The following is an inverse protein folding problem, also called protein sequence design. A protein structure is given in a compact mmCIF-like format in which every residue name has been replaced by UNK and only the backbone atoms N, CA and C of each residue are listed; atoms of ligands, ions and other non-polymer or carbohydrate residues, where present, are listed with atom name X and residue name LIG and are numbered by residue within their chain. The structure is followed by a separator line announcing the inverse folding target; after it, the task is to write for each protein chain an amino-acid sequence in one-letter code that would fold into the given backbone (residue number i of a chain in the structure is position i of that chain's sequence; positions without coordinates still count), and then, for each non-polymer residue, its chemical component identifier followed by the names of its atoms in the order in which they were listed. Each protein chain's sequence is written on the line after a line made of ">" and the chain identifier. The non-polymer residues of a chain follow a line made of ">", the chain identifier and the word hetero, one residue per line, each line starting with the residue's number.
data_IF_430758788541
#
_entry.id   IF_430758788541
#
_cell.length_a   1.000
_cell.length_b   1.000
_cell.length_c   1.000
_cell.angle_alpha   90.00
_cell.angle_beta   90.00
_cell.angle_gamma   90.00
#
_symmetry.space_group_name_H-M   'P 1'
#
loop_
_entity.id
_entity.type
_entity.pdbx_description
1 polymer ?
#
# COMPACT_ATOMS: atom_id res chain seq x y z
N UNK A 1 9.02 39.98 -15.44
CA UNK A 1 10.35 39.36 -16.47
C UNK A 1 10.88 38.16 -16.27
N UNK A 2 10.21 37.29 -15.03
CA UNK A 2 10.13 35.64 -14.66
C UNK A 2 9.58 34.36 -15.45
N UNK A 3 8.98 34.92 -16.06
CA UNK A 3 7.97 34.06 -16.50
C UNK A 3 7.97 33.13 -17.36
N UNK A 4 9.05 33.55 -18.67
CA UNK A 4 8.99 33.14 -19.90
C UNK A 4 9.85 31.93 -19.77
N UNK A 5 10.76 31.72 -19.14
CA UNK A 5 11.24 30.21 -18.64
C UNK A 5 10.37 29.33 -17.96
N UNK A 6 9.66 29.16 -17.54
CA UNK A 6 9.10 28.39 -17.17
C UNK A 6 8.01 27.42 -18.31
N UNK A 7 7.23 28.39 -18.82
CA UNK A 7 6.49 28.04 -19.88
C UNK A 7 7.33 27.71 -20.72
N UNK A 8 8.32 27.93 -21.18
CA UNK A 8 9.37 27.18 -22.04
C UNK A 8 9.92 25.82 -22.00
N UNK A 9 10.03 25.82 -20.47
CA UNK A 9 10.45 24.68 -20.12
C UNK A 9 8.94 23.47 -20.24
N UNK A 10 7.95 24.08 -19.59
CA UNK A 10 6.73 23.18 -19.89
C UNK A 10 6.54 22.83 -21.20
N UNK A 11 6.30 23.95 -22.04
CA UNK A 11 6.45 23.75 -23.74
C UNK A 11 7.12 22.66 -24.15
N UNK A 12 8.17 22.63 -23.61
CA UNK A 12 9.48 21.68 -24.51
C UNK A 12 9.46 20.74 -23.75
N UNK A 13 8.91 20.23 -22.29
CA UNK A 13 8.72 18.80 -21.98
C UNK A 13 7.25 18.34 -22.52
N UNK A 14 5.88 18.88 -22.67
CA UNK A 14 5.31 18.18 -23.56
C UNK A 14 5.22 18.06 -25.03
N UNK A 15 6.05 18.88 -25.66
CA UNK A 15 6.68 18.02 -27.05
C UNK A 15 7.69 16.58 -27.04
N UNK A 16 8.12 16.61 -25.91
CA UNK A 16 8.60 15.00 -25.52
C UNK A 16 7.84 14.43 -24.90
N UNK A 17 6.69 14.25 -23.80
CA UNK A 17 5.79 13.52 -23.24
C UNK A 17 4.65 13.42 -24.21
N UNK A 18 4.01 13.95 -25.02
CA UNK A 18 2.95 14.03 -25.46
C UNK A 18 3.21 12.39 -26.91
N UNK A 19 3.92 12.76 -27.62
CA UNK A 19 4.35 12.07 -28.54
C UNK A 19 4.39 10.39 -27.61
N UNK A 20 4.93 9.98 -26.74
CA UNK A 20 4.91 8.73 -26.06
C UNK A 20 3.86 8.14 -25.11
N UNK A 21 3.23 9.58 -24.19
CA UNK A 21 1.69 8.98 -23.86
C UNK A 21 0.50 8.90 -24.41
N UNK A 22 0.72 9.56 -25.64
CA UNK A 22 0.07 9.13 -26.89
C UNK A 22 0.11 7.40 -27.33
N UNK A 23 1.52 7.55 -27.71
CA UNK A 23 1.72 6.09 -28.15
C UNK A 23 0.97 4.97 -27.02
N UNK A 24 1.25 5.46 -25.74
CA UNK A 24 1.01 4.31 -25.02
C UNK A 24 -0.25 4.29 -24.44
N UNK A 25 -1.09 5.24 -24.76
CA UNK A 25 -2.47 5.25 -24.57
C UNK A 25 -2.90 4.63 -25.26
N UNK A 26 -2.94 4.84 -27.01
CA UNK A 26 -3.21 3.73 -28.05
C UNK A 26 -2.87 2.39 -27.96
N UNK A 27 -1.76 2.06 -28.03
CA UNK A 27 -0.88 0.82 -28.04
C UNK A 27 -0.42 0.79 -26.82
N UNK A 28 -0.64 -0.18 -25.47
CA UNK A 28 0.12 -0.17 -24.48
C UNK A 28 1.36 -1.36 -24.81
N UNK A 29 2.48 -1.18 -24.86
CA UNK A 29 3.27 -2.41 -25.07
C UNK A 29 4.55 -1.60 -24.33
N UNK A 30 5.37 -2.54 -23.89
CA UNK A 30 7.13 -2.54 -23.58
C UNK A 30 7.90 -1.45 -23.72
N UNK A 31 7.54 -1.44 -24.79
CA UNK A 31 8.56 -0.35 -25.60
C UNK A 31 7.93 1.22 -25.45
N UNK A 32 6.66 1.50 -25.39
CA UNK A 32 6.07 3.05 -25.25
C UNK A 32 6.25 2.89 -23.72
N UNK A 33 6.02 1.90 -22.67
CA UNK A 33 6.38 2.55 -21.47
C UNK A 33 8.06 2.91 -21.16
N UNK A 34 9.13 1.76 -21.38
CA UNK A 34 10.45 2.20 -21.63
C UNK A 34 10.66 3.78 -22.03
N UNK A 35 10.01 4.23 -23.52
CA UNK A 35 10.27 5.23 -23.84
C UNK A 35 9.77 6.16 -23.13
N UNK A 36 8.55 6.15 -22.09
CA UNK A 36 8.05 7.16 -21.43
C UNK A 36 9.32 6.98 -20.08
N UNK A 37 9.27 6.04 -19.36
CA UNK A 37 10.12 6.05 -18.75
C UNK A 37 11.79 7.25 -18.95
N UNK A 38 12.27 6.36 -19.49
CA UNK A 38 13.59 7.51 -20.67
C UNK A 38 12.85 9.22 -20.90
N UNK A 39 12.28 9.48 -21.21
CA UNK A 39 11.39 10.54 -21.23
C UNK A 39 11.27 11.25 -20.19
N UNK A 40 10.72 10.73 -18.83
CA UNK A 40 10.35 10.89 -17.60
C UNK A 40 12.13 11.46 -17.11
N UNK A 41 13.20 10.74 -16.98
CA UNK A 41 14.39 10.90 -16.49
C UNK A 41 15.09 12.34 -17.31
N UNK A 42 14.52 12.63 -17.98
CA UNK A 42 15.26 13.96 -19.21
C UNK A 42 14.31 15.05 -18.49
N UNK A 43 13.08 14.93 -17.90
CA UNK A 43 12.51 16.36 -17.58
C UNK A 43 12.68 16.57 -16.21
N UNK A 44 12.59 17.81 -15.82
CA UNK A 44 12.70 18.99 -14.74
C UNK A 44 11.44 18.37 -13.61
N UNK A 45 11.79 18.32 -12.64
CA UNK A 45 10.70 17.66 -11.45
C UNK A 45 9.48 18.93 -11.07
N UNK A 46 9.60 19.90 -11.41
CA UNK A 46 8.75 20.93 -11.76
C UNK A 46 7.74 20.76 -12.83
N UNK A 47 7.87 20.70 -13.74
CA UNK A 47 7.49 20.08 -14.49
C UNK A 47 6.55 18.56 -14.67
N UNK A 48 7.41 17.84 -13.83
CA UNK A 48 6.32 16.21 -13.99
C UNK A 48 5.50 17.05 -12.95
N UNK A 49 5.78 17.51 -11.79
CA UNK A 49 5.00 17.95 -10.68
C UNK A 49 3.30 18.66 -11.48
N UNK A 50 3.91 19.74 -12.31
CA UNK A 50 2.25 20.06 -12.94
C UNK A 50 1.94 19.15 -14.36
N UNK A 51 2.91 18.24 -14.63
CA UNK A 51 1.92 17.24 -16.05
C UNK A 51 2.09 15.87 -15.13
N UNK A 52 1.73 16.08 -13.97
CA UNK A 52 1.49 14.96 -13.41
C UNK A 52 0.32 13.54 -13.61
N UNK A 53 -0.85 14.51 -13.28
CA UNK A 53 -2.09 13.94 -13.76
C UNK A 53 -2.22 13.53 -15.31
N UNK A 54 -1.56 14.13 -16.39
CA UNK A 54 -1.33 14.04 -17.38
C UNK A 54 -0.66 12.44 -17.97
N UNK A 55 0.21 12.22 -17.04
CA UNK A 55 1.62 11.00 -17.04
C UNK A 55 0.81 10.36 -16.45
N UNK A 56 0.40 10.66 -15.43
CA UNK A 56 -0.35 9.25 -14.63
C UNK A 56 -1.32 8.37 -15.25
N UNK A 57 -2.37 9.00 -16.11
CA UNK A 57 -3.54 9.07 -16.80
C UNK A 57 -3.13 8.02 -17.53
N UNK A 58 -2.34 8.01 -18.78
CA UNK A 58 -1.99 6.74 -19.45
C UNK A 58 -1.14 5.48 -18.87
N UNK A 59 -0.44 5.85 -17.97
CA UNK A 59 0.29 4.48 -17.33
C UNK A 59 -1.22 3.85 -16.13
N UNK A 60 -2.07 4.39 -15.54
CA UNK A 60 -3.29 4.04 -15.16
C UNK A 60 -4.50 2.96 -16.22
N UNK A 61 -4.37 3.73 -17.44
CA UNK A 61 -5.18 2.97 -18.47
C UNK A 61 -4.16 1.67 -19.13
N UNK A 62 -3.09 1.61 -18.98
CA UNK A 62 -2.12 0.60 -19.85
C UNK A 62 -2.40 -0.54 -18.32
N UNK A 63 -2.45 -0.06 -16.54
CA UNK A 63 -2.31 -1.26 -15.95
C UNK A 63 -3.86 -1.60 -16.39
N UNK A 64 -4.91 -0.77 -16.23
CA UNK A 64 -6.51 -1.59 -16.36
C UNK A 64 -6.54 -2.42 -17.50
N UNK A 65 -5.45 -2.71 -18.54
CA UNK A 65 -5.96 -3.21 -19.63
C UNK A 65 -6.22 -4.90 -19.00
N UNK A 66 -6.89 -5.44 -19.29
CA UNK A 66 -7.33 -6.81 -19.39
C UNK A 66 -5.99 -8.37 -19.19
N UNK A 67 -5.35 -7.84 -20.33
CA UNK A 67 -4.32 -8.79 -21.35
C UNK A 67 -3.17 -7.97 -20.95
N UNK A 68 -2.81 -6.86 -19.71
CA UNK A 68 -1.83 -6.73 -19.58
C UNK A 68 -0.46 -7.75 -19.15
N UNK A 69 0.56 -7.92 -19.94
CA UNK A 69 1.68 -9.18 -19.40
C UNK A 69 2.70 -8.68 -18.32
N UNK A 70 3.23 -9.45 -17.63
CA UNK A 70 4.03 -9.34 -16.81
C UNK A 70 5.16 -7.94 -17.19
N UNK A 71 6.12 -8.28 -18.38
CA UNK A 71 6.53 -7.71 -18.79
C UNK A 71 6.37 -6.32 -18.78
N UNK A 72 5.08 -5.84 -19.40
CA UNK A 72 4.32 -4.86 -19.45
C UNK A 72 4.22 -3.92 -18.26
N UNK A 73 3.34 -4.69 -17.29
CA UNK A 73 3.07 -4.11 -16.14
C UNK A 73 4.55 -3.74 -15.18
N UNK A 74 5.68 -4.64 -15.55
CA UNK A 74 7.29 -4.17 -14.38
C UNK A 74 7.18 -2.59 -15.36
N UNK A 75 6.91 -2.81 -16.53
CA UNK A 75 7.47 -1.37 -16.99
C UNK A 75 6.90 0.13 -16.82
N UNK A 76 5.48 -0.19 -16.27
CA UNK A 76 4.73 0.40 -16.35
C UNK A 76 4.59 1.06 -14.86
N UNK A 77 5.14 -0.09 -14.23
CA UNK A 77 5.01 0.06 -12.20
C UNK A 77 6.56 1.03 -12.19
N UNK A 78 7.58 0.49 -13.55
CA UNK A 78 8.59 1.37 -13.10
C UNK A 78 8.63 2.84 -14.06
N UNK A 79 8.01 3.02 -15.09
CA UNK A 79 7.33 4.77 -15.17
C UNK A 79 6.36 5.36 -13.86
N UNK A 80 6.11 4.59 -13.25
CA UNK A 80 4.85 5.39 -12.34
C UNK A 80 6.10 5.65 -10.96
N UNK A 81 7.06 4.43 -10.74
CA UNK A 81 7.89 5.01 -10.00
C UNK A 81 8.95 6.34 -10.15
N UNK A 82 9.48 6.08 -11.12
CA UNK A 82 10.04 7.37 -12.04
C UNK A 82 9.45 8.59 -11.47
N UNK A 83 8.01 8.48 -12.27
CA UNK A 83 6.89 9.47 -11.89
C UNK A 83 7.14 10.40 -10.41
N UNK A 84 6.49 9.22 -9.23
CA UNK A 84 6.76 9.58 -8.15
C UNK A 84 8.23 9.72 -7.03
N UNK A 85 9.24 9.37 -7.96
CA UNK A 85 10.52 10.00 -7.37
C UNK A 85 11.03 11.33 -7.57
N UNK A 86 9.89 11.70 -8.39
CA UNK A 86 10.26 13.52 -8.91
C UNK A 86 9.25 14.10 -8.55
N UNK A 87 7.32 13.25 -8.23
CA UNK A 87 7.04 14.33 -8.01
C UNK A 87 6.10 14.02 -6.40
N UNK A 88 5.53 15.26 -5.87
CA UNK A 88 4.19 15.22 -4.52
C UNK A 88 3.14 15.01 -5.00
N UNK A 89 2.29 13.71 -3.92
CA UNK A 89 0.63 13.27 -4.69
C UNK A 89 0.31 14.33 -3.65
N UNK A 90 -0.28 15.17 -4.68
CA UNK A 90 -1.35 16.40 -4.21
C UNK A 90 -2.50 16.39 -4.01
N UNK A 91 -2.94 15.44 -4.77
CA UNK A 91 -4.90 15.27 -5.13
C UNK A 91 -5.03 13.79 -4.93
N UNK A 92 -6.25 13.77 -3.74
CA UNK A 92 -6.86 12.15 -3.43
C UNK A 92 -6.93 11.14 -4.54
N UNK A 93 -7.71 12.23 -5.55
CA UNK A 93 -8.10 11.58 -6.42
C UNK A 93 -7.08 10.91 -7.60
N UNK A 94 -5.71 11.38 -7.88
CA UNK A 94 -4.44 10.78 -8.30
C UNK A 94 -4.48 9.40 -7.60
N UNK A 95 -3.92 9.73 -6.30
CA UNK A 95 -3.81 8.85 -5.13
C UNK A 95 -4.46 7.75 -5.82
N UNK A 96 -5.43 7.83 -5.71
CA UNK A 96 -6.81 6.79 -5.43
C UNK A 96 -6.55 6.16 -6.76
N UNK A 97 -6.73 6.95 -8.05
CA UNK A 97 -7.11 6.10 -9.40
C UNK A 97 -6.05 5.06 -9.07
N UNK A 98 -4.82 5.35 -9.48
CA UNK A 98 -3.67 4.54 -9.54
C UNK A 98 -3.31 3.44 -8.50
N UNK A 99 -3.41 3.82 -7.29
CA UNK A 99 -3.38 2.93 -6.37
C UNK A 99 -4.47 1.95 -6.03
N UNK A 100 -6.26 2.32 -6.48
CA UNK A 100 -6.94 1.04 -6.44
C UNK A 100 -6.99 0.44 -7.83
N UNK A 101 -5.88 0.90 -8.75
CA UNK A 101 -5.63 -0.19 -9.97
C UNK A 101 -4.99 -1.30 -9.51
N UNK A 102 -3.42 -0.68 -8.86
CA UNK A 102 -2.53 -1.67 -8.73
C UNK A 102 -3.36 -2.62 -6.99
N UNK A 103 -4.22 -2.04 -6.14
CA UNK A 103 -4.53 -3.05 -5.23
C UNK A 103 -5.20 -3.99 -5.79
N UNK A 104 -6.35 -3.67 -7.18
CA UNK A 104 -7.05 -4.90 -7.70
C UNK A 104 -6.27 -5.84 -8.31
N UNK A 105 -4.91 -5.35 -9.25
CA UNK A 105 -4.07 -6.78 -9.90
C UNK A 105 -3.44 -7.26 -8.91
N UNK A 106 -2.93 -7.04 -7.53
CA UNK A 106 -2.66 -7.80 -6.19
C UNK A 106 -3.39 -8.64 -5.43
N UNK A 107 -4.89 -8.37 -5.64
CA UNK A 107 -5.74 -8.69 -4.72
C UNK A 107 -6.56 -9.93 -6.34
N UNK A 108 -6.78 -9.98 -7.19
CA UNK A 108 -6.60 -10.76 -7.81
C UNK A 108 -5.51 -12.06 -8.20
N UNK A 109 -4.23 -11.73 -7.64
CA UNK A 109 -3.59 -12.58 -8.02
C UNK A 109 -3.52 -13.82 -6.71
N UNK A 110 -3.45 -13.21 -5.21
CA UNK A 110 -3.88 -13.74 -4.30
C UNK A 110 -5.29 -14.92 -4.56
N UNK A 111 -6.39 -14.33 -4.84
CA UNK A 111 -7.58 -15.01 -5.05
C UNK A 111 -7.69 -15.99 -6.09
N UNK A 112 -6.70 -16.18 -6.64
CA UNK A 112 -6.87 -17.46 -7.90
C UNK A 112 -5.58 -18.43 -7.34
N UNK A 113 -6.28 -19.29 -7.43
CA UNK A 113 -4.99 -20.86 -7.29
C UNK A 113 -4.97 -21.10 -8.57
N UNK A 114 -3.91 -21.25 -9.03
CA UNK A 114 -2.50 -20.97 -8.85
C UNK A 114 -2.14 -19.24 -9.05
N UNK A 115 -1.83 -18.89 -7.54
CA UNK A 115 -1.06 -17.50 -8.00
C UNK A 115 -0.75 -17.04 -9.32
N UNK A 116 -1.25 -15.80 -9.62
CA UNK A 116 -0.99 -15.57 -11.21
C UNK A 116 0.38 -14.73 -11.75
N UNK A 117 0.95 -13.84 -10.46
CA UNK A 117 2.30 -13.05 -10.80
C UNK A 117 3.33 -13.74 -10.21
N UNK A 118 4.37 -13.44 -11.38
CA UNK A 118 5.76 -13.35 -10.66
C UNK A 118 6.30 -12.76 -9.36
N UNK A 119 6.98 -12.81 -8.09
CA UNK A 119 7.41 -12.43 -7.29
C UNK A 119 8.03 -11.18 -7.82
N UNK A 120 8.86 -10.65 -8.46
CA UNK A 120 9.12 -9.46 -9.70
C UNK A 120 8.01 -8.46 -9.65
N UNK A 121 6.76 -9.22 -10.22
CA UNK A 121 6.10 -8.23 -10.74
C UNK A 121 5.52 -7.76 -9.16
N UNK A 122 4.93 -8.56 -8.15
CA UNK A 122 4.56 -8.21 -6.73
C UNK A 122 5.19 -7.71 -6.19
N UNK A 123 6.50 -7.41 -6.15
CA UNK A 123 7.58 -6.58 -6.05
C UNK A 123 7.29 -5.00 -6.20
N UNK A 124 6.98 -5.15 -7.72
CA UNK A 124 6.95 -4.06 -8.75
C UNK A 124 5.92 -3.14 -8.29
N UNK A 125 4.88 -3.82 -7.80
CA UNK A 125 3.35 -3.33 -7.37
C UNK A 125 3.53 -2.81 -6.24
N UNK A 126 3.77 -3.35 -4.86
CA UNK A 126 4.16 -3.05 -3.67
C UNK A 126 5.33 -2.12 -3.58
N UNK A 127 6.07 -1.73 -3.90
CA UNK A 127 7.14 -1.21 -4.30
C UNK A 127 6.73 0.75 -4.71
N UNK A 128 5.68 0.40 -5.65
CA UNK A 128 4.91 1.31 -5.99
C UNK A 128 4.08 2.24 -5.33
N UNK A 129 3.34 1.20 -4.40
CA UNK A 129 2.15 1.79 -3.42
C UNK A 129 2.69 2.28 -2.53
N UNK A 130 4.27 1.68 -1.81
CA UNK A 130 4.90 2.27 -1.50
C UNK A 130 5.68 3.66 -1.61
N UNK A 131 6.04 3.99 -2.52
CA UNK A 131 6.27 5.21 -3.30
C UNK A 131 5.48 6.23 -3.44
N UNK A 132 4.76 5.59 -3.74
CA UNK A 132 2.99 6.97 -3.82
C UNK A 132 2.70 7.30 -2.62
N UNK A 133 2.47 6.71 -1.61
CA UNK A 133 2.39 6.88 0.16
C UNK A 133 3.43 7.53 0.77
N UNK A 134 5.02 7.11 0.51
CA UNK A 134 5.84 8.46 0.71
C UNK A 134 5.60 9.80 0.08
N UNK A 135 5.27 9.65 -1.10
CA UNK A 135 5.38 10.50 -2.23
C UNK A 135 4.04 12.01 -1.81
N UNK A 136 2.87 10.93 -1.06
CA UNK A 136 2.08 12.17 -0.74
C UNK A 136 2.07 12.69 0.48
N UNK A 137 1.29 14.49 0.03
CA UNK A 137 1.41 15.44 0.77
C UNK A 137 0.25 15.24 2.16
N UNK A 138 0.19 16.14 3.42
CA UNK A 138 -0.21 15.53 4.47
C UNK A 138 -1.80 15.91 4.27
N UNK A 139 -2.68 16.64 2.84
CA UNK A 139 -3.52 16.61 3.16
C UNK A 139 -4.16 15.13 2.53
N UNK A 140 -3.54 14.88 1.09
CA UNK A 140 -3.99 13.63 0.66
C UNK A 140 -3.73 12.54 1.90
N UNK A 141 -2.58 12.36 2.46
CA UNK A 141 -2.60 11.33 3.64
C UNK A 141 -3.84 11.73 4.84
N UNK A 142 -4.53 13.04 5.13
CA UNK A 142 -5.50 12.88 6.34
C UNK A 142 -6.90 12.66 5.13
N UNK A 143 -7.01 12.84 4.31
CA UNK A 143 -8.42 12.13 3.56
C UNK A 143 -7.84 10.57 3.35
N UNK A 144 -7.04 10.42 2.87
CA UNK A 144 -7.07 8.50 2.70
C UNK A 144 -6.86 7.98 3.74
N UNK A 145 -6.72 8.39 5.26
CA UNK A 145 -6.84 7.81 6.38
C UNK A 145 -8.09 8.32 6.91
N UNK A 146 -9.43 8.94 6.31
CA UNK A 146 -10.76 9.10 6.77
C UNK A 146 -11.72 8.03 6.52
N UNK A 147 -12.48 7.88 6.93
CA UNK A 147 -13.47 6.70 7.05
C UNK A 147 -14.15 6.48 5.38
N UNK A 148 -13.86 7.38 4.55
CA UNK A 148 -14.26 6.96 3.13
C UNK A 148 -13.37 5.80 2.14
N UNK A 149 -12.43 5.93 3.18
CA UNK A 149 -11.26 5.31 2.40
C UNK A 149 -10.47 3.59 3.30
N UNK A 150 -11.39 3.68 3.99
CA UNK A 150 -11.31 2.63 4.95
C UNK A 150 -11.74 1.58 4.95
N UNK A 151 -12.29 1.05 3.82
CA UNK A 151 -12.84 -0.47 3.23
C UNK A 151 -11.32 -0.17 2.60
N UNK A 152 -10.59 0.26 1.43
CA UNK A 152 -9.52 0.10 0.81
C UNK A 152 -8.32 -0.47 1.32
N UNK A 153 -8.23 0.58 2.39
CA UNK A 153 -7.21 0.25 3.42
C UNK A 153 -6.87 -1.16 3.91
N UNK A 154 -8.08 -1.49 4.72
CA UNK A 154 -8.04 -2.78 5.53
C UNK A 154 -8.51 -3.95 4.11
N UNK A 155 -9.03 -3.75 2.86
CA UNK A 155 -8.03 -5.04 1.83
C UNK A 155 -6.66 -4.42 1.56
N UNK A 156 -6.16 -3.35 1.60
CA UNK A 156 -4.72 -3.68 1.44
C UNK A 156 -3.86 -4.19 2.18
N UNK A 157 -3.79 -4.20 3.41
CA UNK A 157 -3.83 -4.59 4.94
C UNK A 157 -3.54 -6.15 4.93
N UNK A 158 -5.27 -6.54 4.43
CA UNK A 158 -5.56 -8.08 4.22
C UNK A 158 -4.52 -8.68 3.37
N UNK A 159 -4.37 -7.84 2.00
CA UNK A 159 -3.76 -8.80 0.79
C UNK A 159 -2.00 -8.89 1.71
N UNK A 160 -1.58 -7.53 2.20
CA UNK A 160 -0.44 -7.81 2.37
C UNK A 160 -0.10 -8.77 3.80
N UNK A 161 -1.14 -9.32 4.60
CA UNK A 161 -1.04 -9.69 5.92
C UNK A 161 -0.74 -11.37 4.86
N UNK A 162 -1.24 -11.61 4.09
CA UNK A 162 -1.37 -12.73 3.35
C UNK A 162 -0.14 -12.99 2.44
N UNK A 163 0.74 -11.61 2.30
CA UNK A 163 1.63 -12.23 1.48
C UNK A 163 2.49 -12.56 2.44
N UNK A 164 2.50 -11.98 3.72
CA UNK A 164 3.52 -11.95 4.64
C UNK A 164 3.88 -13.23 5.27
N UNK A 165 2.42 -14.01 5.47
CA UNK A 165 2.04 -14.78 6.14
C UNK A 165 2.71 -16.47 4.82
N UNK A 166 1.54 -16.19 3.58
CA UNK A 166 1.52 -17.59 3.15
C UNK A 166 2.43 -17.53 1.77
N UNK A 167 3.70 -16.18 1.88
CA UNK A 167 4.45 -16.55 0.48
C UNK A 167 5.68 -17.13 0.62
N UNK A 168 6.29 -17.68 0.04
CA UNK A 168 7.70 -18.75 -0.06
C UNK A 168 8.71 -17.78 0.39
N UNK A 169 8.61 -17.12 -0.53
CA UNK A 169 10.15 -15.38 -0.85
C UNK A 169 10.50 -15.02 0.61
N UNK A 170 11.19 -15.38 1.20
CA UNK A 170 11.52 -14.26 2.12
C UNK A 170 11.35 -12.72 2.66
N UNK A 171 12.23 -12.66 1.38
CA UNK A 171 11.87 -11.13 0.43
C UNK A 171 10.40 -10.77 0.46
N UNK A 172 9.66 -11.48 -0.19
CA UNK A 172 8.33 -10.57 -0.44
C UNK A 172 7.81 -10.34 1.07
N UNK A 173 7.76 -11.37 1.82
CA UNK A 173 7.40 -11.41 3.15
C UNK A 173 8.15 -10.13 3.65
N UNK A 174 8.88 -9.76 3.99
CA UNK A 174 9.82 -8.82 4.60
C UNK A 174 9.00 -7.25 3.83
N UNK A 175 8.90 -7.12 2.22
CA UNK A 175 8.38 -6.29 2.06
C UNK A 175 7.10 -5.65 1.82
N UNK A 176 6.56 -6.87 2.62
CA UNK A 176 4.68 -6.98 2.64
C UNK A 176 4.88 -6.38 3.96
N UNK A 177 5.57 -6.84 4.85
CA UNK A 177 5.69 -6.15 6.63
C UNK A 177 5.96 -4.64 6.53
N UNK A 178 7.04 -4.35 5.86
CA UNK A 178 7.32 -2.87 5.56
C UNK A 178 6.50 -2.15 5.07
N UNK A 179 5.67 -2.77 4.20
CA UNK A 179 4.56 -1.99 3.39
C UNK A 179 3.60 -1.55 4.63
N UNK A 180 3.29 -2.42 5.48
CA UNK A 180 2.44 -2.64 6.53
C UNK A 180 2.77 -1.25 7.55
N UNK A 181 3.88 -1.61 7.70
CA UNK A 181 4.48 -0.29 8.86
C UNK A 181 4.45 1.29 8.24
N UNK A 182 4.91 0.86 6.61
CA UNK A 182 4.47 2.86 6.15
C UNK A 182 3.08 2.67 6.05
N UNK A 183 2.08 2.24 5.69
CA UNK A 183 0.38 2.13 6.17
C UNK A 183 0.31 2.58 7.32
N UNK A 184 0.74 2.64 8.70
CA UNK A 184 1.20 2.96 9.58
C UNK A 184 1.60 4.10 9.83
N UNK A 185 2.24 4.67 9.22
CA UNK A 185 2.87 5.74 9.23
C UNK A 185 4.33 5.41 10.34
N UNK A 186 4.72 4.82 10.51
CA UNK A 186 5.62 4.65 11.71
C UNK A 186 7.12 5.13 11.03
N UNK A 187 7.54 5.79 11.91
CA UNK A 187 8.67 6.92 12.11
C UNK A 187 8.90 8.11 11.00
N UNK A 188 7.34 8.18 10.43
CA UNK A 188 7.38 9.31 10.15
C UNK A 188 6.46 10.54 11.21
N UNK A 189 6.79 11.80 10.48
CA UNK A 189 6.11 12.92 11.54
C UNK A 189 4.87 13.11 11.23
N UNK A 190 3.80 12.38 10.27
CA UNK A 190 2.33 12.66 10.50
C UNK A 190 1.63 11.30 11.17
N UNK A 191 2.49 10.22 11.31
CA UNK A 191 2.32 9.33 12.57
C UNK A 191 2.24 9.50 13.53
N UNK A 192 3.59 10.19 13.52
CA UNK A 192 3.95 11.23 15.32
C UNK A 192 2.55 12.12 15.85
N UNK A 193 2.34 13.13 14.79
CA UNK A 193 0.66 13.92 14.99
C UNK A 193 -0.46 13.45 15.60
N UNK A 194 -0.63 12.39 14.00
CA UNK A 194 -1.74 11.89 14.20
C UNK A 194 -1.96 10.16 14.39
N UNK A 195 -1.25 10.15 15.58
CA UNK A 195 -1.20 8.57 16.40
C UNK A 195 -2.21 8.02 17.02
N UNK A 196 -3.27 8.43 17.36
CA UNK A 196 -4.62 8.13 17.69
C UNK A 196 -5.47 7.98 16.36
N UNK A 197 -5.94 8.93 15.67
CA UNK A 197 -5.98 9.05 14.12
C UNK A 197 -5.97 7.23 13.77
N UNK A 198 -4.63 7.36 13.23
CA UNK A 198 -4.16 6.44 12.69
C UNK A 198 -4.21 4.49 14.02
N UNK A 199 -4.68 4.68 14.88
CA UNK A 199 -4.82 3.81 15.85
C UNK A 199 -6.05 3.59 15.83
N UNK A 200 -7.12 4.39 15.23
CA UNK A 200 -8.63 4.24 14.64
C UNK A 200 -8.79 3.38 13.93
N UNK A 201 -8.09 3.51 12.95
CA UNK A 201 -8.35 3.18 11.29
C UNK A 201 -7.69 1.78 11.38
N UNK A 202 -6.84 1.67 12.02
CA UNK A 202 -5.88 0.34 12.01
C UNK A 202 -6.87 -0.52 13.23
N UNK A 203 -7.36 0.14 14.26
CA UNK A 203 -8.14 -0.83 15.27
C UNK A 203 -8.92 -2.13 14.54
N UNK A 204 -9.79 -1.67 13.75
CA UNK A 204 -10.36 -2.74 13.29
C UNK A 204 -9.33 -4.39 12.51
N UNK A 205 -8.41 -3.98 11.77
CA UNK A 205 -7.28 -4.72 11.43
C UNK A 205 -6.68 -5.18 12.27
N UNK A 206 -6.01 -4.77 13.88
CA UNK A 206 -5.11 -5.08 14.89
C UNK A 206 -5.26 -7.02 14.75
N UNK A 207 -6.17 -6.99 14.75
CA UNK A 207 -6.22 -9.15 15.36
C UNK A 207 -5.90 -8.98 14.22
N UNK A 208 -5.71 -9.01 13.00
CA UNK A 208 -5.42 -9.42 12.02
C UNK A 208 -3.71 -9.82 11.84
N UNK A 209 -3.65 -8.38 11.77
CA UNK A 209 -1.93 -7.92 11.88
C UNK A 209 -1.59 -8.39 12.82
N UNK A 210 -1.79 -8.72 13.89
CA UNK A 210 -1.19 -9.09 15.07
C UNK A 210 -0.73 -10.69 15.21
N UNK A 211 -2.05 -11.39 14.23
CA UNK A 211 -1.75 -12.59 14.31
C UNK A 211 -1.13 -12.55 13.07
N UNK A 212 -1.16 -11.87 12.03
CA UNK A 212 -0.18 -12.13 10.61
C UNK A 212 1.37 -12.46 11.42
N UNK A 213 1.73 -10.76 12.19
CA UNK A 213 3.17 -10.94 12.52
C UNK A 213 3.45 -12.59 13.19
N UNK A 214 2.54 -12.70 14.23
CA UNK A 214 3.04 -14.02 14.98
C UNK A 214 3.33 -15.33 14.06
N UNK A 215 2.93 -15.66 13.06
CA UNK A 215 2.95 -16.40 12.18
C UNK A 215 4.23 -16.41 11.27
N UNK A 216 4.18 -15.01 10.94
CA UNK A 216 5.52 -14.70 10.15
C UNK A 216 6.89 -14.86 11.41
N UNK A 217 6.60 -14.56 12.30
CA UNK A 217 7.85 -15.14 13.17
C UNK A 217 7.93 -16.12 14.10
N UNK A 218 7.12 -16.99 14.20
CA UNK A 218 7.10 -18.09 14.74
C UNK A 218 7.64 -19.56 13.60
N UNK A 219 7.06 -18.92 12.82
CA UNK A 219 7.46 -19.63 11.43
C UNK A 219 6.29 -20.85 11.76
N UNK A 220 5.27 -20.90 12.61
CA UNK A 220 4.20 -21.71 12.63
C UNK A 220 3.05 -22.05 11.54
N UNK A 221 3.24 -23.06 10.35
CA UNK A 221 2.63 -22.83 9.70
C UNK A 221 1.17 -23.75 9.96
N UNK A 222 1.02 -24.25 10.92
CA UNK A 222 0.18 -24.59 11.36
C UNK A 222 -1.01 -24.12 12.35
N UNK A 223 -1.55 -22.82 12.28
CA UNK A 223 -2.23 -22.38 13.27
C UNK A 223 -3.34 -20.87 12.70
N UNK A 224 -2.96 -21.06 11.22
CA UNK A 224 -3.92 -20.30 10.02
C UNK A 224 -5.40 -21.19 10.52
N UNK A 225 -5.50 -21.42 11.57
CA UNK A 225 -7.37 -20.83 11.64
C UNK A 225 -8.29 -19.71 11.13
N UNK A 226 -8.55 -19.68 10.26
CA UNK A 226 -8.85 -18.56 9.32
C UNK A 226 -9.82 -17.88 10.51
N UNK A 227 -9.02 -17.05 11.03
CA UNK A 227 -10.13 -15.54 11.81
C UNK A 227 -10.31 -14.78 10.31
N UNK A 228 -11.00 -15.15 9.86
CA UNK A 228 -11.60 -15.08 8.66
C UNK A 228 -12.99 -14.42 9.30
N UNK A 229 -12.90 -12.92 9.81
CA UNK A 229 -14.74 -12.70 9.66
C UNK A 229 -14.70 -12.90 8.25
N UNK A 230 -16.18 -13.95 8.05
CA UNK A 230 -16.37 -13.62 6.60
C UNK A 230 -17.02 -12.43 6.49
N UNK A 231 -17.06 -11.79 5.23
CA UNK A 231 -17.92 -10.43 4.54
C UNK A 231 -19.42 -10.46 5.33
N UNK A 232 -19.23 -9.44 6.29
CA UNK A 232 -20.48 -9.46 7.39
C UNK A 232 -21.65 -9.35 6.08
N UNK A 233 -22.69 -10.12 6.14
CA UNK A 233 -23.71 -10.19 5.15
C UNK A 233 -24.38 -8.90 5.25
N UNK A 234 -23.98 -7.77 4.76
CA UNK A 234 -24.19 -6.69 4.88
C UNK A 234 -25.59 -6.72 3.94
N UNK A 235 -26.71 -5.95 4.78
CA UNK A 235 -27.89 -5.67 3.58
C UNK A 235 -27.48 -4.76 2.66
N UNK A 236 -27.89 -4.24 1.54
CA UNK A 236 -27.40 -3.60 0.56
C UNK A 236 -27.25 -2.00 0.29
N UNK A 237 -27.94 -2.01 1.59
CA UNK A 237 -28.53 -0.63 1.48
C UNK A 237 -27.53 0.62 2.34
N UNK A 238 -26.79 1.52 1.83
CA UNK A 238 -25.91 3.05 1.53
C UNK A 238 -24.72 2.61 1.80
N UNK A 239 -23.59 2.43 1.15
CA UNK A 239 -22.48 3.11 1.56
C UNK A 239 -21.71 3.47 2.56
N UNK A 240 -22.77 4.20 3.15
CA UNK A 240 -22.29 4.96 4.25
C UNK A 240 -22.63 4.05 5.32
N UNK A 241 -23.55 3.22 5.12
CA UNK A 241 -23.56 2.03 6.70
C UNK A 241 -22.77 0.86 6.72
N UNK A 242 -22.28 0.74 5.72
CA UNK A 242 -21.05 -0.69 5.26
C UNK A 242 -20.01 0.45 5.87
N UNK A 243 -19.81 1.38 5.21
CA UNK A 243 -18.62 2.24 6.16
C UNK A 243 -18.27 2.84 7.54
N UNK A 244 -19.62 3.01 8.20
CA UNK A 244 -19.98 2.88 9.44
C UNK A 244 -19.25 1.64 10.20
N UNK A 245 -19.95 0.16 9.73
CA UNK A 245 -19.01 -0.96 10.03
C UNK A 245 -17.99 -1.04 10.35
N UNK A 246 -17.05 -0.59 9.30
CA UNK A 246 -15.78 -0.34 9.42
C UNK A 246 -15.22 -0.41 10.83
N UNK A 247 -15.61 0.94 11.19
CA UNK A 247 -15.19 2.12 12.22
C UNK A 247 -15.32 1.48 13.29
N UNK A 248 -14.32 1.07 13.89
CA UNK A 248 -14.42 0.57 15.48
C UNK A 248 -14.32 2.07 16.69
N UNK A 249 -15.54 1.80 17.23
CA UNK A 249 -15.19 2.44 18.31
C UNK A 249 -14.60 1.66 19.48
N UNK A 250 -13.32 1.94 19.97
CA UNK A 250 -12.41 1.19 20.99
C UNK A 250 -13.57 1.08 22.49
N UNK A 251 -14.24 1.20 22.16
CA UNK A 251 -15.29 0.82 23.84
C UNK A 251 -14.43 -0.43 24.39
N UNK A 252 -15.05 -0.53 26.13
CA UNK A 252 -14.77 -1.56 27.07
C UNK A 252 -14.87 -3.15 26.17
N UNK A 253 -16.08 -3.14 25.47
CA UNK A 253 -16.40 -4.46 25.50
C UNK A 253 -15.63 -4.55 24.26
N UNK A 254 -15.07 -3.80 22.95
CA UNK A 254 -13.74 -3.66 22.26
C UNK A 254 -12.61 -4.15 22.81
N UNK A 255 -12.10 -3.59 23.72
CA UNK A 255 -10.49 -3.59 24.55
C UNK A 255 -10.96 -5.48 24.98
N UNK A 256 -12.21 -5.57 25.46
CA UNK A 256 -12.05 -7.22 25.83
C UNK A 256 -12.20 -7.96 25.07
N UNK A 257 -12.97 -8.27 23.76
CA UNK A 257 -12.72 -8.88 22.21
C UNK A 257 -11.54 -8.89 22.02
N UNK A 258 -10.72 -7.82 22.25
CA UNK A 258 -9.47 -7.48 21.23
C UNK A 258 -8.47 -8.29 22.09
N UNK A 259 -8.06 -8.16 23.48
CA UNK A 259 -7.16 -8.85 24.18
C UNK A 259 -7.37 -10.22 24.21
N UNK A 260 -8.75 -10.90 23.78
CA UNK A 260 -8.84 -12.23 23.82
C UNK A 260 -8.47 -12.72 22.65
N UNK A 261 -8.61 -12.22 21.41
CA UNK A 261 -7.74 -12.50 20.25
C UNK A 261 -6.17 -12.75 20.52
N UNK A 262 -5.67 -11.16 20.93
CA UNK A 262 -4.24 -10.41 21.52
C UNK A 262 -3.60 -11.89 22.56
N UNK A 263 -4.54 -12.71 23.32
CA UNK A 263 -3.85 -13.30 24.22
C UNK A 263 -3.06 -14.32 23.65
N UNK A 264 -3.53 -14.94 22.75
CA UNK A 264 -2.16 -15.99 22.24
C UNK A 264 -1.55 -15.96 21.23
N UNK A 265 -1.58 -14.60 20.82
CA UNK A 265 -0.38 -14.15 20.06
C UNK A 265 0.56 -13.42 21.27
N UNK A 266 0.53 -12.85 22.10
CA UNK A 266 1.65 -12.79 23.14
C UNK A 266 2.02 -13.62 23.94
N UNK A 267 1.35 -14.52 24.34
CA UNK A 267 2.14 -16.14 24.47
C UNK A 267 2.97 -16.63 23.61
N UNK A 268 2.11 -16.75 22.28
CA UNK A 268 3.29 -16.97 21.23
C UNK A 268 4.65 -16.27 21.42
N UNK A 269 4.89 -14.72 21.80
CA UNK A 269 5.88 -14.02 21.28
C UNK A 269 6.42 -14.23 22.65
N UNK A 270 5.38 -14.66 23.87
CA UNK A 270 6.32 -14.76 25.15
C UNK A 270 7.40 -15.76 24.73
N UNK A 271 7.35 -16.95 24.01
CA UNK A 271 8.01 -18.02 23.69
C UNK A 271 9.10 -17.93 22.98
N UNK A 272 9.25 -16.62 22.51
CA UNK A 272 10.19 -16.51 21.55
C UNK A 272 11.19 -15.50 22.46
N UNK A 273 10.75 -14.95 23.44
CA UNK A 273 11.77 -14.20 24.66
C UNK A 273 13.05 -15.21 24.65
N UNK A 274 13.22 -16.49 24.62
CA UNK A 274 13.82 -17.41 24.97
C UNK A 274 15.03 -17.76 23.88
N UNK A 275 14.57 -16.66 22.46
CA UNK A 275 14.99 -17.40 21.00
C UNK A 275 16.53 -17.20 21.14
N UNK A 276 17.09 -18.13 20.36
CA UNK A 276 18.70 -18.32 20.18
C UNK A 276 18.89 -17.25 19.64
N UNK A 277 18.20 -16.57 18.68
CA UNK A 277 18.87 -15.45 17.61
C UNK A 277 18.39 -14.09 18.77
N UNK A 278 19.62 -13.40 18.94
CA UNK A 278 19.45 -12.23 19.54
C UNK A 278 18.69 -10.95 19.09
N UNK A 279 18.52 -11.00 17.54
CA UNK A 279 17.80 -10.02 16.91
C UNK A 279 15.93 -10.24 16.91
N UNK A 280 15.45 -11.25 16.97
CA UNK A 280 14.40 -12.16 17.26
C UNK A 280 13.74 -11.68 18.71
N UNK A 281 14.93 -11.78 19.74
CA UNK A 281 14.10 -10.96 20.76
C UNK A 281 14.21 -9.91 20.83
N UNK A 282 15.16 -8.29 19.95
CA UNK A 282 14.86 -7.36 20.36
C UNK A 282 13.92 -6.59 19.67
N UNK A 283 13.34 -7.74 18.59
CA UNK A 283 12.37 -7.20 17.20
C UNK A 283 10.99 -7.64 18.43
N UNK A 284 10.75 -8.44 19.45
CA UNK A 284 9.85 -8.89 20.28
C UNK A 284 9.43 -7.63 21.24
N UNK A 285 10.87 -6.95 22.10
CA UNK A 285 10.63 -6.08 22.63
C UNK A 285 10.40 -4.99 22.53
N UNK A 286 11.13 -4.30 20.80
CA UNK A 286 10.02 -3.29 20.30
C UNK A 286 8.79 -3.76 20.24
N UNK A 287 8.34 -4.35 19.51
CA UNK A 287 6.84 -4.79 19.53
C UNK A 287 6.11 -4.71 20.28
N UNK A 288 6.74 -4.92 21.42
CA UNK A 288 5.49 -5.07 22.98
C UNK A 288 6.15 -3.28 23.27
N UNK A 289 7.01 -2.95 23.07
CA UNK A 289 6.75 -1.70 23.67
C UNK A 289 6.79 -0.59 22.49
N UNK A 290 5.84 -0.86 21.66
CA UNK A 290 5.44 -0.15 20.43
C UNK A 290 3.56 -0.45 21.01
N UNK A 291 3.29 -2.00 21.06
CA UNK A 291 1.84 -2.10 20.88
C UNK A 291 1.70 -1.06 22.67
N UNK A 292 2.25 -1.44 23.70
CA UNK A 292 2.13 -0.70 25.06
C UNK A 292 1.69 0.54 25.09
N UNK A 293 2.60 1.45 23.88
CA UNK A 293 2.79 3.12 23.89
C UNK A 293 1.60 3.65 22.81
N UNK A 294 0.59 2.63 22.03
CA UNK A 294 -0.20 2.86 20.87
C UNK A 294 -1.25 2.61 21.69
N UNK A 295 -1.55 1.35 22.67
CA UNK A 295 -2.56 1.16 22.82
C UNK A 295 -3.10 0.98 24.46
N UNK A 296 -1.81 1.71 25.75
CA UNK A 296 -2.13 2.29 26.66
C UNK A 296 -3.02 3.69 26.54
#
# INVERSE_FOLDING_TARGET
>A
MATSSSDDMKAAAINVLCPVTIQLLKEPSVQHAKALTKALEEIDVRVIQELQTYIIFPLEAGLRDKNVSECLLLNLCEASYTVFKKSRVLSIKIFYQLYTTILTILSKSRLQVPAKLSEESETALIKTIMLMLQASDENVLSEFYSINYIHILAQQITVLINIAKLDKSRELQKLALNCILQFMQEGTKYGEVNAVKLGDVFAHCLPGIVTGMVLVVTGSSNQGQAVFVPKPNYPKDSVDAQLKSLYVERSQSWVKSTSKHLGPVIDAICGLVSNSHWKVRQTVVDFAQQLLMTCS
#
